data_IF_436471990725
#
_entry.id   IF_436471990725
#
_cell.length_a   1.000
_cell.length_b   1.000
_cell.length_c   1.000
_cell.angle_alpha   90.00
_cell.angle_beta   90.00
_cell.angle_gamma   90.00
#
_symmetry.space_group_name_H-M   'P 1'
#
loop_
_entity.id
_entity.type
_entity.pdbx_description
1 polymer ?
#
# COMPACT_ATOMS: atom_id res chain seq x y z
N UNK A 1 10.82 -3.05 23.35
CA UNK A 1 9.50 -1.84 23.26
C UNK A 1 10.01 -0.64 23.53
N UNK A 2 10.33 0.03 24.60
CA UNK A 2 10.71 1.19 24.46
C UNK A 2 12.02 1.87 23.69
N UNK A 3 12.64 1.28 22.74
CA UNK A 3 13.34 1.70 21.85
C UNK A 3 12.65 2.07 20.02
N UNK A 4 11.79 0.74 20.34
CA UNK A 4 10.78 1.31 18.96
C UNK A 4 9.98 2.16 19.37
N UNK A 5 9.11 2.74 20.85
CA UNK A 5 8.39 3.62 20.74
C UNK A 5 9.28 5.18 20.63
N UNK A 6 10.17 5.09 21.31
CA UNK A 6 11.34 6.34 20.63
C UNK A 6 11.36 6.66 19.46
N UNK A 7 11.73 5.50 18.83
CA UNK A 7 11.66 5.73 17.17
C UNK A 7 10.51 6.09 16.38
N UNK A 8 9.40 5.73 17.14
CA UNK A 8 7.83 6.06 16.66
C UNK A 8 7.82 7.63 16.64
N UNK A 9 8.47 7.71 18.14
CA UNK A 9 8.44 9.60 17.71
C UNK A 9 9.33 10.56 17.37
N UNK A 10 10.37 9.88 17.02
CA UNK A 10 11.22 10.59 16.77
C UNK A 10 10.77 10.75 15.00
N UNK A 11 10.20 9.55 14.67
CA UNK A 11 9.92 9.70 12.87
C UNK A 11 8.66 10.54 12.91
N UNK A 12 7.97 10.57 13.99
CA UNK A 12 6.59 11.35 13.53
C UNK A 12 7.14 12.89 13.89
N UNK A 13 7.88 12.95 14.64
CA UNK A 13 7.82 14.75 14.68
C UNK A 13 8.73 15.03 13.64
N UNK A 14 9.88 13.80 13.51
CA UNK A 14 11.01 15.07 12.04
C UNK A 14 9.75 14.93 10.94
N UNK A 15 8.87 13.62 10.86
CA UNK A 15 8.05 14.13 9.07
C UNK A 15 7.47 15.01 9.45
N UNK A 16 6.47 15.61 10.93
CA UNK A 16 5.72 16.53 10.89
C UNK A 16 6.65 18.01 10.80
N UNK A 17 7.63 17.90 11.22
CA UNK A 17 8.49 19.27 11.19
C UNK A 17 8.57 19.42 9.65
N UNK A 18 9.51 18.38 9.28
CA UNK A 18 9.63 18.13 7.58
C UNK A 18 8.08 19.28 6.74
N UNK A 19 7.06 18.19 7.02
CA UNK A 19 5.92 18.94 6.54
C UNK A 19 5.59 20.18 6.98
N UNK A 20 5.86 20.60 7.85
CA UNK A 20 5.95 21.84 8.51
C UNK A 20 6.66 23.14 7.31
N UNK A 21 7.62 22.51 7.47
CA UNK A 21 8.20 23.23 6.64
C UNK A 21 7.72 23.61 4.67
N UNK A 22 7.40 21.91 4.15
CA UNK A 22 7.11 22.14 2.80
C UNK A 22 5.64 22.83 3.17
N UNK A 23 4.69 23.26 3.33
CA UNK A 23 3.95 24.14 4.27
C UNK A 23 3.94 25.31 3.94
N UNK A 24 4.72 26.39 5.21
CA UNK A 24 5.12 27.10 5.41
C UNK A 24 6.31 27.92 4.23
N UNK A 25 7.05 26.90 4.08
CA UNK A 25 7.85 27.65 3.22
C UNK A 25 7.99 27.59 1.84
N UNK A 26 8.26 25.87 1.63
CA UNK A 26 8.17 25.47 0.19
C UNK A 26 6.85 25.83 -0.73
N UNK A 27 5.73 25.93 -0.01
CA UNK A 27 4.66 26.09 -0.93
C UNK A 27 4.94 27.84 -1.41
N UNK A 28 5.75 28.71 -1.10
CA UNK A 28 5.96 30.06 -1.42
C UNK A 28 6.52 29.98 -2.71
N UNK A 29 7.41 29.01 -3.08
CA UNK A 29 8.07 29.28 -4.01
C UNK A 29 7.42 28.80 -5.50
N UNK A 30 7.27 29.37 -6.79
CA UNK A 30 6.73 29.12 -7.85
C UNK A 30 6.83 27.59 -8.07
N UNK A 31 5.71 27.32 -8.46
CA UNK A 31 5.36 25.62 -9.16
C UNK A 31 6.56 25.13 -10.02
N UNK A 32 6.94 23.85 -10.31
CA UNK A 32 7.65 23.59 -10.90
C UNK A 32 8.98 23.33 -10.48
N UNK A 33 10.42 23.47 -10.95
CA UNK A 33 11.67 22.85 -10.65
C UNK A 33 12.11 23.71 -9.54
N UNK A 34 11.56 24.62 -9.30
CA UNK A 34 12.13 25.71 -7.72
C UNK A 34 11.79 24.88 -6.83
N UNK A 35 10.00 25.22 -6.99
CA UNK A 35 9.36 24.27 -5.35
C UNK A 35 10.02 22.53 -5.52
N UNK A 36 10.25 22.15 -6.38
CA UNK A 36 11.24 20.34 -6.37
C UNK A 36 12.64 20.90 -5.87
N UNK A 37 13.20 21.73 -6.12
CA UNK A 37 14.59 21.89 -4.99
C UNK A 37 14.58 21.88 -3.88
N UNK A 38 13.03 22.58 -3.54
CA UNK A 38 13.30 23.53 -2.45
C UNK A 38 13.10 21.82 -1.47
N UNK A 39 11.99 20.95 -2.21
CA UNK A 39 11.92 19.71 -1.57
C UNK A 39 13.14 18.30 -1.26
N UNK A 40 13.91 18.75 -2.32
CA UNK A 40 15.10 17.55 -1.72
C UNK A 40 15.35 17.30 -0.37
N UNK A 41 16.04 17.83 0.40
CA UNK A 41 16.09 17.95 1.67
C UNK A 41 15.47 17.16 2.46
N UNK A 42 14.09 17.35 2.16
CA UNK A 42 12.66 16.59 2.88
C UNK A 42 12.39 14.47 2.26
N UNK A 43 13.06 15.01 0.81
CA UNK A 43 13.03 13.84 0.31
C UNK A 43 13.73 12.79 0.62
N UNK A 44 15.17 13.47 0.98
CA UNK A 44 16.35 12.82 1.56
C UNK A 44 15.94 12.26 2.67
N UNK A 45 15.65 13.62 3.59
CA UNK A 45 14.88 12.93 5.26
C UNK A 45 14.25 11.66 5.26
N UNK A 46 12.96 11.56 4.47
CA UNK A 46 12.37 10.46 4.01
C UNK A 46 12.88 9.00 3.99
N UNK A 47 13.99 9.23 3.32
CA UNK A 47 14.72 8.19 2.84
C UNK A 47 15.22 7.40 3.78
N UNK A 48 15.89 8.30 4.68
CA UNK A 48 16.62 8.21 6.38
C UNK A 48 16.05 7.62 7.63
N UNK A 49 14.75 8.13 7.71
CA UNK A 49 13.63 7.88 8.72
C UNK A 49 13.04 6.55 8.55
N UNK A 50 13.23 5.69 7.85
CA UNK A 50 12.55 4.15 8.30
C UNK A 50 13.56 3.19 8.54
N UNK A 51 14.92 3.72 8.63
CA UNK A 51 15.85 2.83 9.10
C UNK A 51 16.57 3.12 10.72
N UNK A 52 15.37 4.02 11.23
CA UNK A 52 15.09 4.45 12.90
C UNK A 52 14.50 3.19 13.24
N UNK A 53 13.77 2.40 12.36
CA UNK A 53 13.12 1.25 13.21
C UNK A 53 13.82 -0.08 13.03
N UNK A 54 14.39 -1.20 14.12
CA UNK A 54 14.68 -2.30 14.10
C UNK A 54 13.55 -3.50 13.45
N UNK A 55 12.28 -3.30 14.18
CA UNK A 55 11.36 -3.87 13.36
C UNK A 55 11.18 -3.70 12.08
N UNK A 56 10.69 -5.22 11.69
CA UNK A 56 10.66 -5.21 9.89
C UNK A 56 9.38 -4.67 9.43
N UNK A 57 8.16 -4.93 10.44
CA UNK A 57 7.43 -4.16 9.94
C UNK A 57 7.08 -2.73 10.32
N UNK A 58 7.90 -1.80 11.34
CA UNK A 58 7.43 -0.37 11.38
C UNK A 58 8.16 0.10 10.52
N UNK A 59 9.54 -0.74 10.19
CA UNK A 59 10.43 -0.14 9.04
C UNK A 59 9.40 -0.14 7.46
N UNK A 60 9.11 -1.34 7.28
CA UNK A 60 8.26 -1.29 5.92
C UNK A 60 6.60 -0.57 5.79
N UNK A 61 6.16 -0.60 6.84
CA UNK A 61 5.13 0.95 7.37
C UNK A 61 5.50 2.09 7.20
N UNK A 62 7.15 2.49 7.80
CA UNK A 62 7.57 4.00 7.43
C UNK A 62 8.21 4.09 5.85
N UNK A 63 8.91 3.23 5.38
CA UNK A 63 8.79 3.29 3.92
C UNK A 63 8.07 3.65 3.16
N UNK A 64 6.83 2.47 3.10
CA UNK A 64 5.18 3.08 2.11
C UNK A 64 5.23 4.39 2.45
N UNK A 65 4.70 4.50 3.75
CA UNK A 65 4.15 5.91 4.10
C UNK A 65 5.21 7.27 3.62
N UNK A 66 6.63 6.95 3.75
CA UNK A 66 7.08 8.23 3.79
C UNK A 66 8.22 8.61 2.36
N UNK A 67 8.56 7.30 2.03
CA UNK A 67 9.38 7.27 0.80
C UNK A 67 8.26 6.82 -0.70
N UNK A 68 7.51 6.40 -0.03
CA UNK A 68 6.29 6.43 -1.85
C UNK A 68 5.24 7.10 -1.29
N UNK A 69 4.68 7.10 -0.30
CA UNK A 69 3.42 7.87 -0.65
C UNK A 69 3.71 9.06 -0.27
N UNK A 70 4.41 10.05 0.74
CA UNK A 70 4.46 11.07 0.90
C UNK A 70 5.22 11.94 -0.10
N UNK A 71 6.54 10.94 -0.38
CA UNK A 71 7.32 11.46 -1.79
C UNK A 71 6.37 11.57 -3.01
N UNK A 72 5.67 10.86 -3.36
CA UNK A 72 4.80 10.74 -4.73
C UNK A 72 4.00 12.11 -4.50
N UNK A 73 3.29 12.29 -3.42
CA UNK A 73 2.35 13.70 -2.79
C UNK A 73 3.14 14.76 -3.30
N UNK A 74 4.67 15.07 -2.84
CA UNK A 74 4.99 15.81 -3.13
C UNK A 74 5.59 16.42 -4.18
N UNK A 75 6.26 15.48 -4.98
CA UNK A 75 6.00 15.63 -6.23
C UNK A 75 5.09 16.24 -7.08
N UNK A 76 3.60 15.56 -6.54
CA UNK A 76 2.55 16.29 -7.49
C UNK A 76 2.50 17.94 -6.88
N UNK A 77 2.15 18.16 -5.46
CA UNK A 77 2.41 19.31 -4.80
C UNK A 77 3.68 20.21 -5.70
N UNK A 78 5.09 19.47 -5.88
CA UNK A 78 6.02 20.42 -6.39
C UNK A 78 5.51 21.31 -7.87
N UNK A 79 4.23 20.52 -8.49
CA UNK A 79 3.78 21.11 -9.98
C UNK A 79 2.55 21.51 -9.42
N UNK A 80 2.15 21.66 -8.30
CA UNK A 80 0.70 22.21 -8.38
C UNK A 80 -0.57 21.52 -8.47
N UNK A 81 0.03 20.12 -8.34
CA UNK A 81 -1.16 19.02 -8.84
C UNK A 81 -1.54 17.51 -7.38
N UNK A 82 -2.36 17.77 -7.19
CA UNK A 82 -3.36 16.99 -6.36
C UNK A 82 -3.80 17.56 -5.39
N UNK A 83 -3.98 17.07 -4.54
CA UNK A 83 -4.97 17.41 -3.33
C UNK A 83 -4.02 18.50 -2.21
N UNK A 84 -2.82 18.34 -2.34
CA UNK A 84 -2.12 19.13 -1.32
C UNK A 84 -1.97 20.66 -2.34
N UNK A 85 -2.28 20.63 -2.92
CA UNK A 85 -2.35 21.91 -4.17
C UNK A 85 -3.74 22.63 -3.98
N UNK A 86 -4.36 22.35 -3.29
CA UNK A 86 -5.82 22.82 -3.40
C UNK A 86 -5.84 24.31 -1.90
N UNK A 87 -5.89 25.47 -3.13
CA UNK A 87 -6.11 26.28 -1.95
C UNK A 87 -6.91 26.80 -0.97
N UNK A 88 -6.63 27.42 0.05
CA UNK A 88 -6.77 27.45 1.61
C UNK A 88 -6.59 26.46 2.08
N UNK A 89 -5.94 24.90 2.19
CA UNK A 89 -5.90 24.09 2.63
C UNK A 89 -5.44 24.22 4.30
N UNK A 90 -6.07 24.05 5.30
CA UNK A 90 -5.29 24.44 6.74
C UNK A 90 -4.30 23.42 6.52
N UNK A 91 -3.00 23.60 7.65
CA UNK A 91 -1.80 22.70 7.71
C UNK A 91 -2.06 21.79 8.39
N UNK A 92 -3.19 21.37 9.54
CA UNK A 92 -3.54 20.06 9.75
C UNK A 92 -4.12 19.33 8.93
N UNK A 93 -4.59 19.97 8.26
CA UNK A 93 -5.51 19.10 6.44
C UNK A 93 -4.61 18.52 5.64
N UNK A 94 -3.13 19.72 5.65
CA UNK A 94 -2.11 19.44 4.71
C UNK A 94 -1.17 18.51 5.03
N UNK A 95 -0.97 17.82 6.30
CA UNK A 95 -0.55 17.02 7.37
C UNK A 95 -1.39 15.97 7.09
N UNK A 96 -2.08 15.69 7.19
CA UNK A 96 -3.11 15.11 7.21
C UNK A 96 -3.37 14.00 5.37
N UNK A 97 -3.52 14.81 4.66
CA UNK A 97 -3.27 14.49 3.23
C UNK A 97 -2.27 14.33 2.85
N UNK A 98 -1.10 14.80 3.53
CA UNK A 98 0.56 14.11 2.98
C UNK A 98 0.79 12.63 3.61
N UNK A 99 0.51 13.10 4.81
CA UNK A 99 1.15 11.11 5.37
C UNK A 99 -0.43 10.23 5.37
N UNK A 100 -1.82 10.53 5.11
CA UNK A 100 -2.41 9.68 5.21
C UNK A 100 -3.38 8.91 3.89
N UNK A 101 -3.99 8.40 3.69
CA UNK A 101 -4.23 7.82 2.68
C UNK A 101 -5.84 8.50 2.64
N UNK A 102 -5.73 9.12 2.23
CA UNK A 102 -7.17 10.44 2.13
C UNK A 102 -6.85 11.08 0.94
N UNK A 103 -8.46 11.00 0.64
CA UNK A 103 -8.92 11.84 -0.66
C UNK A 103 -9.79 13.14 0.07
N UNK A 104 -10.06 13.89 -0.66
CA UNK A 104 -10.95 15.01 -0.43
C UNK A 104 -11.84 14.52 -1.30
N UNK A 105 -13.66 14.66 -1.16
CA UNK A 105 -14.52 14.53 -1.69
C UNK A 105 -15.81 15.24 -1.75
N UNK A 106 -16.47 15.25 -2.42
CA UNK A 106 -17.44 16.32 -2.91
C UNK A 106 -18.57 16.17 -2.29
N UNK A 107 -18.69 15.09 -2.07
CA UNK A 107 -20.31 14.24 -2.39
C UNK A 107 -20.63 13.58 -0.62
N UNK A 108 -22.03 13.95 0.09
CA UNK A 108 -22.01 13.37 1.50
C UNK A 108 -23.12 12.53 1.34
N UNK A 109 -23.52 11.23 1.35
CA UNK A 109 -24.44 10.71 2.15
C UNK A 109 -24.11 9.20 2.74
N UNK A 110 -24.30 8.97 4.10
CA UNK A 110 -24.18 7.63 4.27
C UNK A 110 -22.80 7.39 5.31
N UNK A 111 -22.78 8.22 6.11
CA UNK A 111 -21.25 7.53 6.39
C UNK A 111 -21.43 6.84 8.14
N UNK A 112 -22.15 6.55 9.05
CA UNK A 112 -22.65 6.19 9.94
C UNK A 112 -22.79 4.49 10.00
N UNK A 113 -23.97 4.15 9.14
CA UNK A 113 -24.35 2.87 9.00
C UNK A 113 -22.60 1.67 8.20
N UNK A 114 -21.92 2.55 7.39
CA UNK A 114 -21.20 1.82 7.07
C UNK A 114 -19.39 1.49 7.76
N UNK A 115 -19.58 2.21 8.97
CA UNK A 115 -18.61 2.08 10.05
C UNK A 115 -18.51 0.64 10.81
N UNK A 116 -19.86 0.19 11.11
CA UNK A 116 -20.02 -0.77 11.78
C UNK A 116 -19.41 -2.44 10.79
N UNK A 117 -19.96 -2.08 9.84
CA UNK A 117 -19.80 -3.26 8.95
C UNK A 117 -18.22 -3.30 8.61
N UNK A 118 -18.04 -2.29 8.50
CA UNK A 118 -16.10 -2.24 7.96
C UNK A 118 -15.82 -3.05 9.06
N UNK A 119 -15.84 -1.85 10.59
CA UNK A 119 -15.22 -2.87 11.85
C UNK A 119 -15.13 -4.27 12.24
N UNK A 120 -16.76 -5.24 11.74
CA UNK A 120 -16.46 -6.48 12.03
C UNK A 120 -15.67 -6.50 10.48
N UNK A 121 -15.79 -6.59 9.59
CA UNK A 121 -14.93 -6.77 8.33
C UNK A 121 -13.07 -6.98 8.54
N UNK A 122 -12.47 -6.09 9.15
CA UNK A 122 -11.69 -5.62 9.53
C UNK A 122 -11.27 -6.75 11.19
N UNK A 123 -12.12 -7.29 11.69
CA UNK A 123 -11.76 -7.79 12.72
C UNK A 123 -12.03 -9.25 12.70
N UNK A 124 -12.68 -9.69 11.58
CA UNK A 124 -12.53 -10.93 11.20
C UNK A 124 -11.10 -11.42 10.22
N UNK A 125 -11.10 -10.34 9.70
CA UNK A 125 -9.39 -10.43 8.54
C UNK A 125 -8.16 -10.58 9.82
N UNK A 126 -8.63 -9.83 10.70
CA UNK A 126 -7.18 -9.97 11.67
C UNK A 126 -7.42 -11.59 12.65
N UNK A 127 -8.88 -11.87 12.28
CA UNK A 127 -8.87 -13.44 13.39
C UNK A 127 -8.31 -13.81 12.08
N UNK A 128 -8.46 -14.14 10.88
CA UNK A 128 -7.71 -15.32 9.64
C UNK A 128 -6.21 -15.18 9.66
N UNK A 129 -6.03 -13.62 10.17
CA UNK A 129 -4.42 -13.37 9.94
C UNK A 129 -3.81 -14.09 11.37
N UNK A 130 -4.32 -14.06 12.67
CA UNK A 130 -4.03 -14.65 13.57
C UNK A 130 -3.65 -16.31 13.85
N UNK A 131 -4.90 -16.42 13.06
CA UNK A 131 -5.00 -18.05 12.55
C UNK A 131 -3.87 -18.28 11.54
N UNK A 132 -4.02 -17.54 10.47
CA UNK A 132 -2.69 -18.13 9.37
C UNK A 132 -0.96 -18.14 10.17
N UNK A 133 -0.94 -17.15 11.27
CA UNK A 133 0.29 -16.94 12.32
C UNK A 133 0.21 -17.94 12.92
N UNK A 134 -0.66 -18.79 13.36
CA UNK A 134 -0.21 -19.74 14.53
C UNK A 134 -0.43 -20.94 13.33
N UNK A 135 -0.59 -21.36 12.06
CA UNK A 135 -0.06 -22.16 11.44
C UNK A 135 1.77 -22.38 10.99
N UNK A 136 2.47 -20.73 11.01
CA UNK A 136 3.72 -21.13 10.50
C UNK A 136 4.80 -21.82 11.65
N UNK A 137 4.68 -21.98 12.73
CA UNK A 137 5.64 -22.70 13.65
C UNK A 137 5.57 -24.30 13.19
N UNK A 138 4.82 -24.95 12.61
CA UNK A 138 4.42 -25.99 11.53
C UNK A 138 4.70 -25.99 10.49
N UNK A 139 4.92 -24.94 9.69
CA UNK A 139 5.36 -24.44 8.28
C UNK A 139 5.58 -25.77 7.55
N UNK A 140 7.06 -26.33 8.48
CA UNK A 140 7.38 -27.56 7.41
C UNK A 140 6.91 -28.88 7.09
N UNK A 141 6.00 -29.19 7.75
CA UNK A 141 4.52 -30.03 7.56
C UNK A 141 3.62 -29.78 6.32
N UNK A 142 3.59 -28.57 5.95
CA UNK A 142 3.14 -28.44 4.71
C UNK A 142 4.12 -28.35 3.03
N UNK A 143 3.37 -28.43 2.19
CA UNK A 143 3.94 -28.39 0.67
C UNK A 143 4.23 -26.95 0.58
N UNK A 144 5.48 -26.91 -0.01
CA UNK A 144 5.96 -25.63 -0.60
C UNK A 144 4.76 -24.42 -0.98
N UNK A 145 4.36 -24.96 -2.08
CA UNK A 145 2.51 -24.33 -2.40
C UNK A 145 1.89 -24.19 -1.47
N UNK A 146 1.41 -24.80 -0.57
CA UNK A 146 0.63 -24.45 0.28
C UNK A 146 1.21 -23.20 0.95
N UNK A 147 2.02 -23.36 1.53
CA UNK A 147 3.35 -22.05 2.27
C UNK A 147 2.95 -20.76 1.79
N UNK A 148 3.67 -20.67 0.42
CA UNK A 148 3.68 -19.92 -0.63
C UNK A 148 1.95 -19.40 -0.77
N UNK A 149 1.09 -19.96 -0.65
CA UNK A 149 -0.41 -19.59 -0.82
C UNK A 149 -0.77 -18.79 0.73
N UNK A 150 -0.28 -19.08 1.98
CA UNK A 150 -0.02 -18.72 3.24
C UNK A 150 0.33 -17.37 3.32
N UNK A 151 1.27 -17.40 2.32
CA UNK A 151 2.18 -15.92 2.53
C UNK A 151 1.15 -15.22 1.74
N UNK A 152 0.66 -15.44 0.79
CA UNK A 152 0.12 -14.55 -0.55
C UNK A 152 -1.15 -13.95 0.50
N UNK A 153 -1.91 -14.74 0.96
CA UNK A 153 -3.37 -14.63 1.87
C UNK A 153 -2.31 -13.68 2.64
N UNK A 154 -1.84 -13.91 4.13
CA UNK A 154 -0.92 -13.19 4.82
C UNK A 154 -0.68 -11.76 4.39
N UNK A 155 0.00 -11.43 3.18
CA UNK A 155 0.78 -10.24 2.72
C UNK A 155 -0.52 -9.63 2.44
N UNK A 156 -1.45 -9.63 1.57
CA UNK A 156 -2.98 -9.36 0.95
C UNK A 156 -3.49 -8.86 2.51
N UNK A 157 -4.13 -9.80 3.77
CA UNK A 157 -4.40 -9.74 4.79
C UNK A 157 -4.17 -8.09 5.64
N UNK A 158 -2.40 -8.21 5.83
CA UNK A 158 -1.62 -7.00 6.03
C UNK A 158 -1.63 -6.11 5.54
N UNK A 159 -1.51 -5.44 4.38
CA UNK A 159 -1.75 -4.54 3.89
C UNK A 159 -2.68 -3.79 4.35
N UNK A 160 -3.99 -4.69 4.05
CA UNK A 160 -5.27 -4.50 4.07
C UNK A 160 -5.35 -3.51 5.66
N UNK A 161 -5.46 -4.64 6.42
CA UNK A 161 -5.44 -4.24 8.02
C UNK A 161 -4.71 -3.08 8.07
N UNK A 162 -3.36 -2.86 8.08
CA UNK A 162 -2.38 -1.85 8.23
C UNK A 162 -2.88 -0.64 7.89
N UNK A 163 -3.42 -0.30 6.52
CA UNK A 163 -4.13 0.81 6.13
C UNK A 163 -5.20 1.09 6.12
N UNK A 164 -6.24 0.21 6.64
CA UNK A 164 -7.82 0.27 7.14
C UNK A 164 -7.29 0.35 8.18
N UNK A 165 -6.84 0.38 9.41
CA UNK A 165 -6.36 0.50 10.81
C UNK A 165 -5.80 2.30 10.73
N UNK A 166 -5.27 2.77 10.03
CA UNK A 166 -4.93 4.40 9.48
C UNK A 166 -6.06 4.93 9.16
N UNK A 167 -7.06 4.08 8.37
CA UNK A 167 -8.54 4.71 8.06
C UNK A 167 -9.42 5.02 9.60
N UNK A 168 -9.29 4.46 10.59
CA UNK A 168 -9.72 4.29 11.61
C UNK A 168 -9.48 5.54 12.32
N UNK A 169 -8.13 5.83 12.56
CA UNK A 169 -7.54 6.49 13.11
C UNK A 169 -7.52 8.39 12.40
N UNK A 170 -7.80 8.02 11.33
CA UNK A 170 -7.99 9.52 10.64
C UNK A 170 -9.43 9.78 10.79
N UNK A 171 -9.99 9.17 11.07
CA UNK A 171 -11.89 9.69 11.42
C UNK A 171 -11.79 10.78 12.24
N UNK A 172 -11.39 10.90 13.19
CA UNK A 172 -11.44 12.24 14.24
C UNK A 172 -11.27 13.62 13.53
N UNK A 173 -10.14 13.00 12.41
CA UNK A 173 -9.81 14.77 11.45
C UNK A 173 -10.95 14.73 10.30
N UNK A 174 -11.74 13.64 9.74
CA UNK A 174 -12.29 13.36 9.20
C UNK A 174 -13.98 13.56 9.47
N UNK A 175 -13.97 14.11 10.83
CA UNK A 175 -15.56 14.14 10.89
C UNK A 175 -15.59 15.72 10.49
N UNK A 176 -16.54 16.13 10.22
CA UNK A 176 -16.85 17.36 9.88
C UNK A 176 -16.18 17.99 8.79
N UNK A 177 -15.76 17.37 8.18
CA UNK A 177 -14.94 18.05 6.90
C UNK A 177 -15.09 16.89 5.62
N UNK A 178 -14.88 17.57 4.36
CA UNK A 178 -15.42 16.75 3.36
C UNK A 178 -14.15 15.72 2.56
N UNK A 179 -14.06 15.00 3.67
CA UNK A 179 -12.87 13.69 3.16
C UNK A 179 -12.96 12.09 3.03
N UNK A 180 -12.58 11.66 2.51
CA UNK A 180 -12.79 9.99 3.16
C UNK A 180 -12.08 9.61 2.88
N UNK A 181 -11.51 8.20 3.11
CA UNK A 181 -10.69 7.39 3.31
C UNK A 181 -10.55 6.49 2.07
N UNK A 182 -9.84 6.39 1.41
CA UNK A 182 -9.72 5.80 0.42
C UNK A 182 -9.39 4.39 0.63
N UNK A 183 -10.74 3.94 -0.43
CA UNK A 183 -10.46 1.82 0.10
C UNK A 183 -9.41 1.39 -0.79
N UNK A 184 -8.36 0.78 -0.33
CA UNK A 184 -7.06 0.11 -1.03
C UNK A 184 -7.67 -0.76 -1.66
N UNK A 185 -8.50 -2.12 -1.60
CA UNK A 185 -8.80 -3.18 -1.86
C UNK A 185 -10.39 -3.19 -2.48
N UNK A 186 -10.33 -3.65 -3.58
CA UNK A 186 -12.09 -4.01 -3.76
C UNK A 186 -11.98 -4.86 -4.27
N UNK A 187 -12.20 -6.18 -3.20
CA UNK A 187 -12.30 -8.07 -3.80
C UNK A 187 -11.47 -8.52 -5.01
N UNK A 188 -10.24 -8.34 -5.04
CA UNK A 188 -9.44 -8.34 -5.98
C UNK A 188 -9.43 -10.17 -6.23
N UNK A 189 -10.11 -10.94 -5.81
CA UNK A 189 -10.16 -12.23 -6.36
C UNK A 189 -11.37 -12.33 -6.94
N UNK A 190 -12.20 -11.63 -7.21
CA UNK A 190 -13.07 -11.40 -7.98
C UNK A 190 -12.72 -11.19 -9.56
N UNK A 191 -11.31 -10.12 -9.53
CA UNK A 191 -10.68 -9.81 -10.91
C UNK A 191 -10.94 -10.25 -12.32
N UNK A 192 -11.71 -10.19 -12.92
CA UNK A 192 -12.05 -10.88 -14.29
C UNK A 192 -10.53 -10.45 -15.75
N UNK A 193 -9.37 -9.56 -15.44
CA UNK A 193 -8.41 -9.14 -16.10
C UNK A 193 -7.26 -8.77 -15.38
N UNK A 194 -6.17 -8.77 -15.75
CA UNK A 194 -5.26 -8.14 -15.22
C UNK A 194 -5.37 -6.62 -14.96
N UNK A 195 -6.30 -5.99 -16.00
CA UNK A 195 -6.34 -4.00 -15.84
C UNK A 195 -7.61 -4.47 -15.12
N UNK A 196 -8.29 -5.24 -14.61
CA UNK A 196 -9.34 -5.04 -13.43
C UNK A 196 -8.63 -5.08 -12.40
N UNK A 197 -7.86 -6.18 -12.22
CA UNK A 197 -7.14 -6.26 -10.61
C UNK A 197 -5.93 -5.32 -10.41
N UNK A 198 -5.27 -4.84 -11.24
CA UNK A 198 -4.27 -3.64 -11.15
C UNK A 198 -4.77 -2.03 -10.93
N UNK A 199 -5.88 -2.19 -11.64
CA UNK A 199 -6.91 -0.66 -12.09
C UNK A 199 -7.56 -0.85 -11.12
N UNK A 200 -8.16 -1.49 -10.67
CA UNK A 200 -9.27 -1.39 -9.85
C UNK A 200 -9.91 -1.99 -8.71
N UNK A 201 -9.11 -2.69 -8.21
CA UNK A 201 -9.07 -4.14 -7.02
C UNK A 201 -8.05 -3.90 -6.55
N UNK A 202 -6.70 -3.94 -6.57
CA UNK A 202 -5.50 -4.46 -5.96
C UNK A 202 -4.77 -2.83 -5.53
N UNK A 203 -4.62 -2.77 -4.97
CA UNK A 203 -3.73 -1.49 -3.94
C UNK A 203 -4.33 -0.05 -4.88
N UNK A 204 -5.26 0.01 -4.23
CA UNK A 204 -6.09 1.34 -5.23
C UNK A 204 -4.90 2.78 -5.20
N UNK A 205 -4.36 2.70 -4.09
CA UNK A 205 -3.90 3.87 -3.21
C UNK A 205 -2.43 3.74 -4.04
N UNK A 206 -1.80 3.51 -4.73
CA UNK A 206 -0.23 3.05 -5.40
C UNK A 206 -1.11 3.64 -6.84
N UNK A 207 -2.26 2.97 -7.82
CA UNK A 207 -2.39 3.44 -8.74
C UNK A 207 -3.03 4.69 -8.86
N UNK A 208 -3.42 5.07 -7.64
CA UNK A 208 -4.00 6.58 -7.79
C UNK A 208 -3.10 7.46 -7.62
N UNK A 209 -1.60 7.37 -7.23
CA UNK A 209 -0.73 8.20 -6.78
C UNK A 209 0.25 7.84 -8.31
N UNK A 210 0.45 6.41 -9.11
CA UNK A 210 0.97 6.77 -10.42
C UNK A 210 0.56 7.21 -11.44
N UNK A 211 -1.01 6.97 -11.19
CA UNK A 211 -1.87 7.70 -12.19
C UNK A 211 -1.23 8.73 -12.75
N UNK A 212 -1.23 9.82 -12.02
CA UNK A 212 -1.10 11.36 -12.07
C UNK A 212 0.51 11.63 -12.11
N UNK A 213 1.10 11.23 -11.61
CA UNK A 213 2.57 11.11 -11.58
C UNK A 213 3.62 10.73 -12.74
N UNK A 214 3.19 9.60 -13.28
CA UNK A 214 3.53 8.18 -14.22
C UNK A 214 2.45 8.25 -15.20
N UNK A 215 1.83 7.60 -15.16
CA UNK A 215 1.21 7.55 -16.34
C UNK A 215 0.32 8.79 -17.47
N UNK A 216 -0.41 9.42 -16.50
CA UNK A 216 -0.83 10.27 -17.42
C UNK A 216 0.50 11.28 -18.02
N UNK A 217 1.42 12.06 -17.55
CA UNK A 217 2.50 12.41 -18.19
C UNK A 217 3.16 11.98 -19.36
N UNK A 218 3.71 10.70 -18.94
CA UNK A 218 4.16 9.35 -20.29
C UNK A 218 3.16 9.28 -21.26
N UNK A 219 2.11 9.30 -20.88
CA UNK A 219 0.86 9.04 -21.50
C UNK A 219 0.78 9.57 -22.67
N UNK A 220 0.60 11.43 -22.64
CA UNK A 220 0.16 12.53 -23.41
C UNK A 220 1.41 12.97 -24.12
N UNK A 221 2.84 11.84 -23.80
CA UNK A 221 3.90 11.92 -25.17
C UNK A 221 4.37 10.82 -26.10
N UNK A 222 4.21 9.66 -25.21
CA UNK A 222 4.41 8.16 -25.64
C UNK A 222 2.66 7.70 -26.12
N UNK A 223 1.88 7.75 -25.40
CA UNK A 223 0.31 7.48 -26.03
C UNK A 223 0.61 6.19 -24.58
N UNK A 224 -0.99 5.36 -24.50
CA UNK A 224 -1.48 4.63 -23.46
C UNK A 224 -0.65 3.37 -23.41
N UNK A 225 -0.34 2.74 -23.76
CA UNK A 225 0.56 1.40 -24.17
C UNK A 225 1.54 1.83 -23.37
N UNK A 226 2.46 2.95 -23.41
CA UNK A 226 3.75 3.01 -22.67
C UNK A 226 3.83 3.91 -21.52
N UNK A 227 2.72 4.57 -21.39
CA UNK A 227 1.96 5.19 -20.00
C UNK A 227 1.57 4.37 -18.91
N UNK A 228 1.27 3.18 -19.14
CA UNK A 228 1.17 1.59 -18.68
C UNK A 228 1.92 0.75 -18.18
N UNK A 229 3.27 0.29 -19.32
CA UNK A 229 4.27 0.12 -18.94
C UNK A 229 5.41 0.96 -17.93
N UNK A 230 5.02 2.16 -17.71
CA UNK A 230 6.10 2.84 -17.36
C UNK A 230 5.61 3.06 -15.48
N UNK A 231 4.03 3.17 -15.72
CA UNK A 231 3.72 3.13 -14.32
C UNK A 231 4.00 1.90 -13.57
N UNK A 232 3.73 0.75 -14.23
CA UNK A 232 4.30 -0.89 -14.08
C UNK A 232 5.89 -0.36 -13.27
N UNK A 233 6.82 -0.41 -14.37
CA UNK A 233 8.02 0.03 -14.01
C UNK A 233 8.21 0.56 -13.26
N UNK A 234 7.82 2.00 -12.60
CA UNK A 234 8.00 2.86 -11.67
C UNK A 234 7.61 2.12 -9.93
N UNK A 235 6.17 1.22 -10.43
CA UNK A 235 6.01 0.55 -9.45
C UNK A 235 7.00 -0.79 -8.68
N UNK A 236 7.63 -1.32 -9.98
CA UNK A 236 8.74 -2.25 -9.80
C UNK A 236 9.83 -1.63 -9.04
N UNK A 237 10.67 -0.42 -9.68
CA UNK A 237 11.08 0.55 -8.70
C UNK A 237 10.92 0.42 -7.52
N UNK A 238 9.75 1.12 -7.13
CA UNK A 238 9.25 1.56 -5.68
C UNK A 238 9.24 -0.05 -4.57
N UNK A 239 9.33 -1.48 -5.66
CA UNK A 239 9.25 -1.74 -4.71
C UNK A 239 10.44 -2.90 -4.64
N UNK A 240 11.11 -2.79 -5.36
CA UNK A 240 12.48 -3.38 -5.35
C UNK A 240 13.21 -2.20 -3.92
N UNK A 241 12.90 -0.92 -3.45
CA UNK A 241 13.22 -0.13 -2.60
C UNK A 241 12.25 -0.40 -1.11
N UNK A 242 11.59 -1.13 -1.20
CA UNK A 242 10.54 -1.11 -0.77
C UNK A 242 11.36 -2.56 0.35
N UNK A 243 11.30 -3.95 -0.79
CA UNK A 243 12.04 -4.75 -0.37
C UNK A 243 13.12 -5.30 0.41
N UNK A 244 14.29 -3.70 -0.31
CA UNK A 244 15.54 -3.23 0.42
C UNK A 244 15.52 -2.74 2.03
N UNK A 245 14.44 -1.86 2.35
CA UNK A 245 13.90 -1.42 3.64
C UNK A 245 13.23 -2.88 4.26
N UNK A 246 12.51 -3.62 3.91
CA UNK A 246 12.56 -4.79 4.90
C UNK A 246 13.08 -5.75 4.71
N UNK A 247 13.83 -6.39 3.73
CA UNK A 247 14.83 -7.45 3.79
C UNK A 247 16.08 -6.94 3.89
N UNK A 248 16.83 -5.66 3.97
CA UNK A 248 17.95 -5.14 4.04
C UNK A 248 19.11 -5.72 3.29
N UNK A 249 18.82 -6.49 2.48
CA UNK A 249 19.70 -6.99 1.33
C UNK A 249 19.20 -6.07 0.02
N UNK A 250 20.13 -6.38 -0.98
CA UNK A 250 20.26 -5.83 -2.31
C UNK A 250 19.41 -5.79 -2.68
N UNK A 251 18.91 -4.92 -3.78
CA UNK A 251 17.79 -5.74 -5.03
C UNK A 251 18.31 -6.41 -5.77
N UNK A 252 17.86 -7.16 -6.20
CA UNK A 252 18.12 -8.54 -6.95
C UNK A 252 17.52 -8.18 -8.55
N UNK A 253 16.33 -7.42 -8.89
CA UNK A 253 15.28 -6.97 -9.85
C UNK A 253 14.13 -8.04 -10.05
N UNK A 254 14.25 -9.02 -9.17
CA UNK A 254 13.09 -9.89 -9.68
C UNK A 254 11.66 -9.58 -9.17
N UNK A 255 11.71 -8.42 -8.38
CA UNK A 255 10.40 -7.29 -8.20
C UNK A 255 10.12 -6.91 -9.00
N UNK A 256 11.54 -6.11 -9.57
CA UNK A 256 11.03 -5.39 -10.97
C UNK A 256 10.74 -6.04 -12.09
N UNK A 257 10.87 -7.03 -12.32
CA UNK A 257 10.78 -8.10 -13.61
C UNK A 257 9.31 -8.79 -13.51
N UNK A 258 8.99 -9.08 -11.68
CA UNK A 258 7.23 -8.99 -11.61
C UNK A 258 6.46 -8.12 -12.49
N UNK A 259 6.83 -6.83 -11.95
CA UNK A 259 6.19 -5.50 -12.00
C UNK A 259 6.12 -5.71 -13.72
N UNK A 260 6.95 -5.55 -14.22
CA UNK A 260 7.39 -5.05 -15.92
C UNK A 260 6.94 -6.17 -16.82
N UNK A 261 6.65 -7.66 -16.08
CA UNK A 261 5.71 -8.82 -16.49
C UNK A 261 4.20 -8.22 -16.96
N UNK A 262 3.88 -7.87 -15.84
CA UNK A 262 2.45 -7.71 -15.26
C UNK A 262 2.17 -6.28 -16.19
N UNK A 263 2.80 -5.65 -16.26
CA UNK A 263 3.11 -4.74 -17.23
C UNK A 263 2.49 -4.63 -18.62
N UNK A 264 3.66 -5.42 -19.38
CA UNK A 264 3.69 -5.88 -20.64
C UNK A 264 2.04 -6.62 -20.74
N UNK A 265 1.98 -7.26 -19.94
CA UNK A 265 0.77 -8.38 -20.36
C UNK A 265 -0.39 -7.15 -19.55
N UNK A 266 -0.44 -6.67 -19.09
CA UNK A 266 -1.57 -5.98 -19.29
C UNK A 266 -2.00 -4.76 -20.52
N UNK A 267 -0.71 -4.45 -20.61
CA UNK A 267 -0.75 -3.46 -22.09
C UNK A 267 -1.19 -4.18 -23.60
N UNK A 268 -0.84 -5.23 -22.95
CA UNK A 268 -1.71 -6.68 -24.80
C UNK A 268 -2.74 -7.00 -24.19
N UNK A 269 -2.98 -7.12 -23.05
CA UNK A 269 -4.89 -7.12 -22.74
C UNK A 269 -5.52 -6.17 -23.41
N UNK A 270 -4.84 -4.83 -23.25
CA UNK A 270 -5.74 -3.52 -23.18
C UNK A 270 -6.09 -4.24 -24.98
N UNK A 271 -4.94 -3.75 -25.46
CA UNK A 271 -4.53 -3.82 -27.21
C UNK A 271 -5.40 -4.89 -27.59
N UNK A 272 -5.31 -6.09 -27.82
CA UNK A 272 -6.36 -7.12 -27.72
C UNK A 272 -7.77 -6.66 -27.90
N UNK A 273 -8.23 -6.56 -26.36
CA UNK A 273 -9.32 -6.02 -25.95
C UNK A 273 -10.03 -4.67 -26.66
N UNK A 274 -9.41 -3.65 -27.73
CA UNK A 274 -9.14 -3.08 -28.06
C UNK A 274 -9.72 -2.87 -29.63
N UNK A 275 -8.69 -3.93 -30.40
CA UNK A 275 -8.67 -4.41 -31.67
C UNK A 275 -9.68 -5.31 -31.65
N UNK A 276 -10.32 -6.54 -30.90
CA UNK A 276 -11.44 -7.28 -31.33
C UNK A 276 -12.82 -6.90 -30.61
N UNK A 277 -12.86 -5.46 -29.59
CA UNK A 277 -13.81 -4.91 -29.31
C UNK A 277 -14.28 -3.96 -30.90
N UNK A 278 -13.17 -3.69 -31.51
CA UNK A 278 -13.84 -2.58 -32.46
C UNK A 278 -13.87 -3.25 -34.08
N UNK A 279 -13.53 -5.05 -34.01
CA UNK A 279 -13.88 -5.62 -35.46
C UNK A 279 -15.11 -6.51 -35.05
N UNK A 280 -15.22 -6.96 -33.92
CA UNK A 280 -16.54 -8.25 -33.54
C UNK A 280 -17.20 -7.86 -32.46
N UNK A 281 -16.83 -7.40 -31.60
CA UNK A 281 -17.90 -6.50 -30.22
C UNK A 281 -17.64 -7.83 -29.19
N UNK A 282 -16.62 -7.28 -28.15
CA UNK A 282 -15.93 -7.80 -27.50
C UNK A 282 -16.48 -8.93 -26.05
N UNK A 283 -16.57 -10.13 -26.26
CA UNK A 283 -17.50 -10.80 -25.55
C UNK A 283 -16.89 -11.25 -24.06
N UNK A 284 -16.92 -11.14 -23.18
CA UNK A 284 -15.86 -10.87 -22.07
C UNK A 284 -16.16 -12.51 -21.44
N UNK A 285 -15.53 -13.24 -21.24
CA UNK A 285 -15.56 -14.90 -20.48
C UNK A 285 -16.19 -14.48 -18.68
N UNK A 286 -17.18 -15.29 -19.37
CA UNK A 286 -17.76 -15.18 -17.81
C UNK A 286 -16.79 -15.02 -16.16
N UNK A 287 -17.49 -14.31 -15.66
CA UNK A 287 -16.42 -14.29 -13.84
C UNK A 287 -16.23 -15.48 -13.28
N UNK A 288 -16.75 -16.22 -13.68
CA UNK A 288 -16.59 -18.06 -13.27
C UNK A 288 -15.16 -18.86 -13.79
N UNK A 289 -14.81 -18.47 -14.78
CA UNK A 289 -13.73 -18.77 -15.58
C UNK A 289 -12.35 -18.07 -15.77
N UNK A 290 -13.10 -16.48 -15.89
CA UNK A 290 -12.26 -15.42 -16.00
C UNK A 290 -11.16 -15.09 -14.91
N UNK A 291 -11.99 -14.86 -13.31
CA UNK A 291 -11.84 -14.92 -12.27
C UNK A 291 -10.89 -15.90 -11.44
N UNK A 292 -11.09 -16.63 -11.41
CA UNK A 292 -9.72 -17.97 -11.15
C UNK A 292 -8.65 -18.14 -12.17
N UNK A 293 -8.86 -18.18 -13.36
CA UNK A 293 -7.67 -17.39 -14.28
C UNK A 293 -6.59 -16.40 -13.98
N UNK A 294 -7.23 -15.50 -14.24
CA UNK A 294 -6.63 -14.19 -13.49
C UNK A 294 -5.53 -14.27 -12.01
N UNK A 295 -6.72 -14.51 -11.12
CA UNK A 295 -5.75 -15.22 -10.11
C UNK A 295 -4.43 -15.98 -9.89
N UNK A 296 -4.88 -17.23 -10.89
CA UNK A 296 -4.23 -17.94 -10.69
C UNK A 296 -2.23 -17.75 -11.76
N UNK A 297 -2.93 -16.75 -12.37
CA UNK A 297 -1.36 -15.74 -13.47
C UNK A 297 -0.89 -15.26 -12.05
N UNK A 298 -1.48 -14.29 -11.57
CA UNK A 298 -1.03 -13.21 -10.70
C UNK A 298 -0.25 -14.18 -9.58
N UNK A 299 -0.92 -15.42 -9.35
CA UNK A 299 -0.62 -16.59 -7.96
C UNK A 299 1.38 -17.02 -8.20
N UNK A 300 0.87 -17.18 -9.57
CA UNK A 300 2.17 -18.45 -10.02
C UNK A 300 3.41 -17.93 -10.42
N UNK A 301 2.80 -16.06 -11.21
CA UNK A 301 3.79 -15.21 -11.05
C UNK A 301 4.39 -14.33 -10.24
N UNK A 302 3.65 -14.12 -8.63
CA UNK A 302 4.01 -13.74 -7.64
C UNK A 302 5.02 -14.65 -7.08
N UNK A 303 5.01 -16.41 -6.89
CA UNK A 303 5.66 -16.91 -6.46
C UNK A 303 7.43 -17.37 -7.46
N UNK A 304 6.89 -16.80 -8.59
CA UNK A 304 8.30 -17.16 -9.26
C UNK A 304 8.84 -15.84 -8.93
N UNK A 305 8.34 -14.84 -8.97
CA UNK A 305 9.34 -13.26 -8.94
C UNK A 305 9.01 -12.49 -7.68
N UNK A 306 8.06 -12.59 -7.21
CA UNK A 306 7.87 -11.80 -5.66
C UNK A 306 8.11 -12.18 -4.68
N UNK A 307 8.05 -13.51 -4.56
CA UNK A 307 8.28 -14.24 -3.27
C UNK A 307 9.89 -14.67 -3.02
N UNK A 308 10.43 -15.35 -3.91
CA UNK A 308 11.80 -15.81 -3.60
C UNK A 308 12.93 -14.66 -2.53
N UNK A 309 12.51 -13.20 -3.09
CA UNK A 309 13.50 -12.08 -2.36
C UNK A 309 13.32 -11.97 -0.73
N UNK A 310 12.10 -11.89 -0.43
CA UNK A 310 11.23 -12.33 0.63
C UNK A 310 11.65 -13.45 1.76
N UNK A 311 11.99 -15.03 1.12
CA UNK A 311 12.77 -15.46 1.62
C UNK A 311 13.78 -16.20 1.62
N UNK A 312 14.81 -15.18 1.15
CA UNK A 312 16.44 -15.57 1.19
C UNK A 312 17.05 -14.95 2.50
N UNK A 313 16.83 -14.03 2.88
CA UNK A 313 17.05 -13.45 3.90
C UNK A 313 16.28 -14.19 5.98
N UNK A 314 16.72 -14.29 6.58
CA UNK A 314 16.19 -14.59 8.01
C UNK A 314 14.74 -13.97 8.05
N UNK A 315 14.17 -12.57 7.35
CA UNK A 315 13.58 -11.77 7.25
C UNK A 315 12.69 -12.57 7.41
N UNK A 316 11.90 -14.08 6.76
CA UNK A 316 11.03 -14.93 7.31
C UNK A 316 10.80 -14.95 8.39
N UNK A 317 12.04 -15.31 9.36
CA UNK A 317 11.93 -15.54 10.92
C UNK A 317 11.73 -14.83 11.92
N UNK A 318 12.20 -13.65 10.94
CA UNK A 318 11.64 -11.96 11.96
C UNK A 318 10.16 -11.71 12.01
N UNK A 319 10.05 -11.77 10.38
CA UNK A 319 8.43 -11.44 10.23
C UNK A 319 7.48 -12.04 10.85
N UNK A 320 8.13 -13.57 10.54
CA UNK A 320 7.00 -14.82 11.56
C UNK A 320 6.95 -14.37 13.67
N UNK A 321 8.09 -13.97 13.63
CA UNK A 321 8.74 -13.62 15.53
C UNK A 321 7.64 -12.60 15.70
N UNK A 322 8.08 -11.49 15.04
CA UNK A 322 7.34 -9.72 15.61
C UNK A 322 5.71 -10.10 15.52
N UNK A 323 4.93 -11.36 13.86
CA UNK A 323 3.62 -11.22 13.76
C UNK A 323 2.85 -12.03 15.53
N UNK A 324 3.94 -13.18 15.86
CA UNK A 324 3.37 -14.06 16.80
C UNK A 324 3.54 -13.29 17.79
N UNK A 325 4.71 -12.53 18.31
CA UNK A 325 4.64 -11.37 19.71
C UNK A 325 3.09 -10.76 19.60
N UNK A 326 2.97 -10.10 18.08
CA UNK A 326 1.18 -9.53 18.02
C UNK A 326 0.21 -10.15 18.89
N UNK A 327 0.37 -11.39 18.30
CA UNK A 327 -0.70 -11.97 18.54
C UNK A 327 -1.02 -11.97 19.64
N UNK A 328 0.37 -12.58 21.00
CA UNK A 328 0.05 -13.40 21.97
C UNK A 328 -0.05 -11.76 22.70
N UNK A 329 0.39 -10.73 22.77
CA UNK A 329 0.34 -9.07 23.15
C UNK A 329 -1.59 -9.21 23.23
N UNK A 330 -1.61 -9.33 21.72
CA UNK A 330 -3.31 -9.04 21.91
C UNK A 330 -4.26 -10.35 22.37
N UNK A 331 -3.52 -11.25 22.82
CA UNK A 331 -4.26 -12.38 24.02
C UNK A 331 -4.15 -11.70 25.24
N UNK A 332 -2.99 -11.71 25.49
CA UNK A 332 -2.89 -11.36 26.94
C UNK A 332 -3.33 -10.16 27.10
N UNK A 333 -3.74 -8.73 26.25
CA UNK A 333 -4.60 -7.92 26.59
C UNK A 333 -6.36 -8.53 26.98
N UNK A 334 -6.27 -9.12 25.59
CA UNK A 334 -8.04 -9.84 26.00
C UNK A 334 -7.98 -10.72 26.97
N UNK A 335 -6.98 -11.47 28.06
CA UNK A 335 -7.54 -11.81 28.66
C UNK A 335 -7.47 -11.31 30.03
N UNK A 336 -6.81 -10.05 30.22
CA UNK A 336 -6.55 -9.16 30.77
C UNK A 336 -7.91 -8.18 31.00
N UNK A 337 -8.56 -8.18 30.30
CA UNK A 337 -10.03 -7.87 29.97
C UNK A 337 -11.01 -9.09 30.81
N UNK A 338 -11.27 -10.23 30.64
CA UNK A 338 -11.83 -11.36 30.86
C UNK A 338 -11.31 -12.11 32.08
N UNK A 339 -10.75 -11.97 33.41
CA UNK A 339 -10.39 -12.80 34.51
C UNK A 339 -11.47 -13.71 34.50
N UNK A 340 -10.93 -14.96 34.35
CA UNK A 340 -11.66 -16.25 34.14
C UNK A 340 -12.16 -15.97 36.21
N UNK A 341 -13.59 -16.26 36.14
CA UNK A 341 -14.23 -16.66 37.74
C UNK A 341 -13.30 -17.44 38.23
N UNK A 342 -12.72 -16.83 39.68
CA UNK A 342 -11.84 -17.65 40.93
C UNK A 342 -12.65 -19.13 40.37
N UNK A 343 -12.31 -20.43 40.57
CA UNK A 343 -12.91 -21.04 41.09
C UNK A 343 -13.25 -21.09 42.81
N UNK A 344 -14.71 -21.21 42.43
CA UNK A 344 -15.52 -21.55 43.94
C UNK A 344 -15.46 -22.06 45.10
#
# INVERSE_FOLDING_TARGET
MDTELTAVVKVCSTATLAFSYCYFLASKFPSGKFRLLSLLPVLYLFTQLPFLFTSVHLRGISAFYLVWLSTFKLFLFSFSQGPLSTPDLSFPLFLSLSFLPIKLDVDDNGRRERRSVKLLGYSLKGLILGFITSIYPQRHKYSRAIVLALYSIHTYLSIDLVLGLTSLLSFPILVGKKLKFEPQFSAPYLSTSLQDFWGRRWNLMVTRLLHPTVYVPVKSYFGHYVGSVSAFMVSGVMHEVMFYYITSMDPTGEVMCFFALHGVCTAMEIAVKTMLGRKRGWISLPTVVAAPMTVLFVFATAQWLFFPPLLRGNVEEQVISECTLMVEAAKKAIGYWYPSPSPS
#
